data_IF_811461887677
#
_entry.id   IF_811461887677
#
_cell.length_a   1.000
_cell.length_b   1.000
_cell.length_c   1.000
_cell.angle_alpha   90.00
_cell.angle_beta   90.00
_cell.angle_gamma   90.00
#
_symmetry.space_group_name_H-M   'P 1'
#
loop_
_entity.id
_entity.type
_entity.pdbx_description
1 polymer ?
#
# COMPACT_ATOMS: atom_id res chain seq x y z
N UNK A 1 24.49 24.22 32.86
CA UNK A 1 23.49 23.54 32.42
C UNK A 1 23.85 22.92 31.00
N UNK A 2 24.12 21.45 31.08
CA UNK A 2 23.78 21.33 29.59
C UNK A 2 22.81 20.60 28.75
N UNK A 3 22.15 21.44 27.56
CA UNK A 3 21.35 20.10 27.13
C UNK A 3 22.11 19.73 26.27
N UNK A 4 21.60 18.56 26.65
CA UNK A 4 21.83 17.40 25.05
C UNK A 4 20.73 17.46 24.02
N UNK A 5 21.67 17.96 22.67
CA UNK A 5 20.92 18.20 21.63
C UNK A 5 20.55 16.45 21.65
N UNK A 6 19.25 15.75 21.83
CA UNK A 6 18.79 14.98 21.34
C UNK A 6 18.97 14.63 19.64
N UNK A 7 20.09 14.00 18.88
CA UNK A 7 19.76 14.09 17.27
C UNK A 7 18.71 13.35 17.08
N UNK A 8 17.51 13.94 16.60
CA UNK A 8 16.61 12.76 16.31
C UNK A 8 16.78 12.47 14.88
N UNK A 9 17.55 10.96 14.77
CA UNK A 9 17.89 10.56 13.46
C UNK A 9 16.46 10.19 13.20
N UNK A 10 16.14 10.81 11.57
CA UNK A 10 15.50 10.47 11.36
C UNK A 10 15.38 9.06 10.68
N UNK A 11 14.35 8.40 10.81
CA UNK A 11 14.09 6.77 10.73
C UNK A 11 13.37 7.13 9.48
N UNK A 12 14.42 6.50 8.77
CA UNK A 12 13.96 5.98 7.47
C UNK A 12 12.50 5.58 7.46
N UNK A 13 11.71 6.03 6.05
CA UNK A 13 10.16 5.30 6.42
C UNK A 13 10.53 4.22 5.99
N UNK A 14 9.92 3.09 6.67
CA UNK A 14 9.86 1.81 6.55
C UNK A 14 9.01 1.66 5.29
N UNK A 15 9.48 0.99 4.30
CA UNK A 15 8.92 1.00 3.21
C UNK A 15 8.63 -0.88 2.86
N UNK A 16 6.77 -0.67 2.26
CA UNK A 16 6.65 -1.97 2.45
C UNK A 16 6.45 -2.34 0.94
N UNK A 17 6.59 -3.30 0.32
CA UNK A 17 6.54 -4.03 -0.99
C UNK A 17 5.14 -4.81 -0.78
N UNK A 18 3.79 -4.31 -1.84
CA UNK A 18 2.19 -4.77 -1.71
C UNK A 18 2.09 -5.50 -3.17
N UNK A 19 1.39 -6.29 -3.30
CA UNK A 19 0.79 -7.06 -4.76
C UNK A 19 -0.52 -6.91 -4.48
N UNK A 20 -1.10 -6.33 -5.55
CA UNK A 20 -2.54 -5.94 -5.37
C UNK A 20 -2.80 -6.69 -6.85
N UNK A 21 -4.18 -7.26 -6.83
CA UNK A 21 -4.94 -8.11 -7.86
C UNK A 21 -6.33 -8.20 -7.37
N UNK A 22 -7.12 -8.38 -8.69
CA UNK A 22 -8.91 -8.67 -8.57
C UNK A 22 -8.98 -10.07 -7.81
N UNK A 23 -9.92 -9.47 -7.29
CA UNK A 23 -10.49 -10.78 -6.53
C UNK A 23 -11.60 -11.33 -7.62
N UNK A 24 -11.33 -12.81 -7.81
CA UNK A 24 -12.11 -13.74 -8.63
C UNK A 24 -13.44 -13.44 -8.51
N UNK A 25 -14.40 -13.12 -9.67
CA UNK A 25 -15.50 -13.11 -9.92
C UNK A 25 -16.08 -11.69 -9.51
N UNK A 26 -15.35 -10.49 -9.23
CA UNK A 26 -15.89 -9.20 -8.69
C UNK A 26 -15.16 -8.48 -9.88
N UNK A 27 -15.72 -7.22 -9.79
CA UNK A 27 -14.92 -6.20 -10.87
C UNK A 27 -14.62 -4.82 -9.68
N UNK A 28 -15.11 -5.13 -8.75
CA UNK A 28 -14.98 -3.68 -7.52
C UNK A 28 -13.91 -4.00 -6.33
N UNK A 29 -13.41 -5.63 -6.39
CA UNK A 29 -12.31 -5.49 -5.34
C UNK A 29 -11.49 -6.29 -5.72
N UNK A 30 -10.26 -5.77 -4.85
CA UNK A 30 -8.76 -6.02 -4.64
C UNK A 30 -8.24 -6.76 -3.84
N UNK A 31 -7.86 -7.56 -4.27
CA UNK A 31 -7.00 -8.20 -2.90
C UNK A 31 -5.53 -7.67 -2.68
N UNK A 32 -5.54 -7.34 -1.81
CA UNK A 32 -4.20 -6.42 -1.71
C UNK A 32 -3.09 -7.36 -0.22
N UNK A 33 -1.99 -7.55 -0.86
CA UNK A 33 -1.18 -8.57 -0.01
C UNK A 33 0.49 -7.64 0.62
N UNK A 34 0.42 -7.80 1.99
CA UNK A 34 1.93 -6.95 2.29
C UNK A 34 2.48 -8.43 2.01
N UNK A 35 3.58 -7.96 1.28
CA UNK A 35 4.48 -9.26 1.25
C UNK A 35 5.24 -9.69 2.29
N UNK A 36 5.89 -8.25 3.13
CA UNK A 36 6.50 -9.15 5.00
C UNK A 36 5.81 -9.88 5.98
N UNK A 37 4.87 -9.25 5.47
CA UNK A 37 3.51 -9.63 6.34
C UNK A 37 2.79 -11.15 6.31
N UNK A 38 2.63 -11.51 4.94
CA UNK A 38 1.79 -11.74 4.23
C UNK A 38 0.46 -11.81 4.84
N UNK A 39 -0.01 -10.42 5.51
CA UNK A 39 -0.91 -10.07 5.57
C UNK A 39 -1.54 -9.51 4.39
N UNK A 40 -3.59 -10.48 4.26
CA UNK A 40 -4.15 -9.99 2.81
C UNK A 40 -5.66 -9.53 3.50
N UNK A 41 -5.80 -8.33 2.69
CA UNK A 41 -6.67 -7.90 2.68
C UNK A 41 -7.80 -7.55 1.79
N UNK A 42 -8.86 -7.58 1.81
CA UNK A 42 -9.73 -6.83 0.51
C UNK A 42 -10.05 -6.18 0.22
N UNK A 43 -9.91 -4.42 -0.74
CA UNK A 43 -10.29 -3.29 -0.53
C UNK A 43 -11.10 -3.07 -2.05
N UNK A 44 -11.90 -2.26 -1.66
CA UNK A 44 -12.64 -1.76 -2.53
C UNK A 44 -11.56 -0.86 -3.66
N UNK A 45 -12.15 -1.30 -4.95
CA UNK A 45 -11.09 -0.54 -5.89
C UNK A 45 -11.30 1.07 -6.36
N UNK A 46 -12.43 1.73 -5.39
CA UNK A 46 -12.82 2.85 -5.72
C UNK A 46 -11.72 3.55 -4.55
N UNK A 47 -11.51 2.90 -3.56
CA UNK A 47 -10.58 3.33 -2.55
C UNK A 47 -9.30 3.29 -3.22
N UNK A 48 -8.82 2.29 -3.56
CA UNK A 48 -7.64 2.59 -3.97
C UNK A 48 -7.54 3.05 -5.25
N UNK A 49 -8.02 3.49 -5.97
CA UNK A 49 -8.30 4.74 -7.20
C UNK A 49 -8.09 5.80 -6.42
N UNK A 50 -9.23 6.01 -5.62
CA UNK A 50 -8.53 7.62 -4.71
C UNK A 50 -7.28 8.03 -3.91
N UNK A 51 -6.60 6.63 -4.27
CA UNK A 51 -5.16 6.92 -3.22
C UNK A 51 -4.07 6.57 -4.09
N UNK A 52 -4.29 5.95 -5.13
CA UNK A 52 -2.91 6.11 -5.54
C UNK A 52 -3.33 6.02 -7.42
N UNK A 53 -4.51 6.73 -7.45
CA UNK A 53 -4.77 7.12 -8.69
C UNK A 53 -5.24 5.93 -10.05
N UNK A 54 -5.54 6.32 -11.25
CA UNK A 54 -5.47 5.99 -12.42
C UNK A 54 -4.37 4.93 -12.87
N UNK A 55 -2.78 5.15 -12.51
CA UNK A 55 -1.95 4.49 -13.52
C UNK A 55 -1.79 3.18 -12.67
N UNK A 56 -2.30 2.89 -11.02
CA UNK A 56 -2.50 1.76 -10.73
C UNK A 56 -3.26 1.13 -11.16
N UNK A 57 -4.53 1.70 -11.25
CA UNK A 57 -5.92 0.92 -11.80
C UNK A 57 -5.57 0.44 -12.85
N UNK A 58 -4.91 1.10 -14.03
CA UNK A 58 -4.44 0.35 -15.66
C UNK A 58 -3.29 -0.73 -15.28
N UNK A 59 -2.34 -0.48 -14.58
CA UNK A 59 -1.80 -1.86 -14.34
C UNK A 59 -2.78 -2.62 -13.76
N UNK A 60 -3.53 -3.05 -13.09
CA UNK A 60 -4.51 -3.65 -12.50
C UNK A 60 -5.83 -4.30 -14.05
N UNK A 61 -5.88 -3.50 -14.63
CA UNK A 61 -7.08 -3.64 -15.74
C UNK A 61 -6.31 -4.28 -16.75
N UNK A 62 -5.14 -3.90 -16.89
CA UNK A 62 -4.78 -4.50 -18.17
C UNK A 62 -3.25 -5.86 -17.86
N UNK A 63 -2.97 -6.44 -16.44
CA UNK A 63 -2.59 -7.34 -16.38
C UNK A 63 -3.15 -8.12 -15.39
N UNK A 64 -3.99 -7.42 -14.86
CA UNK A 64 -4.88 -8.46 -13.24
C UNK A 64 -3.89 -8.14 -11.62
N UNK A 65 -2.94 -7.42 -12.14
CA UNK A 65 -1.90 -7.29 -10.97
C UNK A 65 -1.30 -5.97 -11.07
N UNK A 66 -0.71 -5.87 -10.12
CA UNK A 66 -0.24 -4.62 -9.52
C UNK A 66 1.14 -4.57 -8.48
N UNK A 67 2.03 -4.01 -8.16
CA UNK A 67 2.82 -4.06 -7.19
C UNK A 67 3.10 -2.33 -6.86
N UNK A 68 3.19 -2.32 -5.47
CA UNK A 68 2.94 -0.74 -4.72
C UNK A 68 4.42 -1.23 -4.03
N UNK A 69 5.21 0.11 -3.35
CA UNK A 69 5.79 0.66 -2.18
C UNK A 69 5.15 1.53 -1.90
N UNK A 70 5.06 1.32 -0.13
CA UNK A 70 4.11 1.92 0.51
C UNK A 70 4.46 2.19 2.00
N UNK A 71 4.44 3.25 2.64
CA UNK A 71 4.78 3.71 3.91
C UNK A 71 4.11 3.18 5.25
N UNK A 72 4.58 2.82 6.27
CA UNK A 72 3.69 2.84 6.91
C UNK A 72 2.39 3.38 7.50
N UNK A 73 2.51 4.48 7.11
CA UNK A 73 1.20 5.90 7.11
C UNK A 73 0.44 5.17 5.92
N UNK A 74 1.24 4.87 4.71
CA UNK A 74 -0.12 4.52 4.19
C UNK A 74 -0.65 3.39 4.40
N UNK A 75 -0.31 2.19 4.37
CA UNK A 75 -0.39 0.92 4.93
C UNK A 75 -1.58 0.83 6.09
N UNK A 76 -1.57 1.84 7.24
CA UNK A 76 -2.37 2.38 7.75
C UNK A 76 -3.78 3.19 7.51
N UNK A 77 -3.24 3.95 6.54
CA UNK A 77 -4.97 4.73 5.88
C UNK A 77 -5.38 3.64 5.18
N UNK A 78 -5.00 2.52 4.75
CA UNK A 78 -5.50 1.51 4.21
C UNK A 78 -6.62 0.33 5.22
N UNK A 79 -6.06 0.25 6.02
CA UNK A 79 -6.90 -0.23 7.21
C UNK A 79 -8.22 -0.01 7.58
#
# INVERSE_FOLDING_TARGET
MNRALIAVVPTEPTLYDVDCAWVPGTTDRIRFTIDRTRQVRELAAQRLSSMFGRSLMDQLYLKGRARLRLSEQQLLELA
#
